data_IF_749131361375
#
_entry.id   IF_749131361375
#
_cell.length_a   1.000
_cell.length_b   1.000
_cell.length_c   1.000
_cell.angle_alpha   90.00
_cell.angle_beta   90.00
_cell.angle_gamma   90.00
#
_symmetry.space_group_name_H-M   'P 1'
#
loop_
_entity.id
_entity.type
_entity.pdbx_description
1 polymer ?
#
# COMPACT_ATOMS: atom_id res chain seq x y z
N UNK A 1 -47.44 -12.85 -34.32
CA UNK A 1 -46.00 -13.46 -33.26
C UNK A 1 -44.83 -12.87 -33.87
N UNK A 2 -44.13 -12.25 -33.22
CA UNK A 2 -42.95 -11.98 -33.89
C UNK A 2 -42.05 -12.80 -33.55
N UNK A 3 -40.82 -13.03 -34.54
CA UNK A 3 -40.16 -14.00 -34.51
C UNK A 3 -38.39 -13.72 -33.72
N UNK A 4 -38.08 -14.55 -32.80
CA UNK A 4 -37.23 -13.93 -32.22
C UNK A 4 -35.75 -14.29 -33.30
N UNK A 5 -34.95 -13.37 -33.44
CA UNK A 5 -33.99 -13.15 -34.26
C UNK A 5 -32.53 -13.77 -32.76
N UNK A 6 -31.99 -14.78 -33.13
CA UNK A 6 -31.06 -15.25 -32.02
C UNK A 6 -29.92 -14.82 -33.02
N UNK A 7 -28.78 -13.52 -32.50
CA UNK A 7 -27.66 -13.45 -32.34
C UNK A 7 -26.75 -13.86 -31.72
N UNK A 8 -25.74 -15.20 -32.45
CA UNK A 8 -24.98 -15.77 -31.88
C UNK A 8 -23.58 -14.57 -31.61
N UNK A 9 -23.26 -14.37 -30.91
CA UNK A 9 -21.97 -13.78 -30.37
C UNK A 9 -20.71 -14.70 -30.82
N UNK A 10 -19.93 -14.77 -32.13
CA UNK A 10 -18.62 -15.59 -31.76
C UNK A 10 -17.40 -14.76 -30.98
N UNK A 11 -17.46 -15.22 -30.23
CA UNK A 11 -16.42 -14.79 -28.89
C UNK A 11 -14.62 -15.15 -29.94
N UNK A 12 -14.28 -14.69 -30.30
CA UNK A 12 -12.93 -15.04 -31.23
C UNK A 12 -11.67 -14.58 -29.27
N UNK A 13 -10.75 -15.92 -29.07
CA UNK A 13 -9.94 -15.82 -28.08
C UNK A 13 -9.44 -15.15 -28.53
N UNK A 14 -8.56 -14.04 -27.73
CA UNK A 14 -8.07 -13.17 -27.99
C UNK A 14 -6.32 -14.16 -27.21
N UNK A 15 -5.72 -14.47 -28.35
CA UNK A 15 -4.53 -15.15 -27.80
C UNK A 15 -3.19 -14.20 -27.11
N UNK A 16 -3.86 -14.19 -25.47
CA UNK A 16 -2.72 -13.21 -24.58
C UNK A 16 -1.39 -13.56 -24.70
N UNK A 17 -0.43 -13.35 -25.30
CA UNK A 17 0.89 -14.09 -24.93
C UNK A 17 1.15 -13.63 -23.27
N UNK A 18 0.78 -14.62 -22.32
CA UNK A 18 1.49 -13.80 -20.81
C UNK A 18 3.26 -13.37 -21.03
N UNK A 19 2.94 -12.51 -20.68
CA UNK A 19 4.23 -12.00 -20.55
C UNK A 19 5.44 -12.89 -19.41
N UNK A 20 6.70 -13.18 -20.10
CA UNK A 20 7.41 -14.04 -19.57
C UNK A 20 8.10 -13.23 -18.58
N UNK A 21 7.76 -13.43 -16.80
CA UNK A 21 8.29 -12.83 -15.62
C UNK A 21 9.40 -13.47 -15.27
N UNK A 22 9.77 -14.41 -16.06
CA UNK A 22 11.32 -15.23 -15.58
C UNK A 22 12.37 -14.03 -15.64
N UNK A 23 13.48 -14.82 -14.70
CA UNK A 23 14.61 -14.01 -14.37
C UNK A 23 15.33 -13.98 -15.56
N UNK A 24 15.60 -12.58 -16.85
CA UNK A 24 15.92 -13.11 -18.25
C UNK A 24 17.38 -14.15 -17.50
N UNK A 25 17.62 -14.90 -18.82
CA UNK A 25 18.56 -15.85 -18.71
C UNK A 25 20.12 -14.80 -18.92
N UNK A 26 20.01 -13.51 -19.62
CA UNK A 26 20.87 -12.95 -20.12
C UNK A 26 21.51 -11.86 -18.91
N UNK A 27 21.27 -12.26 -17.78
CA UNK A 27 21.68 -11.50 -16.14
C UNK A 27 22.57 -12.30 -15.69
N UNK A 28 24.03 -11.41 -15.00
CA UNK A 28 24.68 -12.50 -13.94
C UNK A 28 24.17 -12.72 -12.67
N UNK A 29 24.44 -13.90 -12.82
CA UNK A 29 23.19 -15.11 -11.96
C UNK A 29 22.20 -14.71 -11.80
N UNK A 30 21.69 -15.04 -13.21
CA UNK A 30 20.03 -15.15 -12.86
C UNK A 30 19.47 -16.33 -12.10
N UNK A 31 20.36 -17.06 -11.32
CA UNK A 31 20.18 -18.40 -10.56
C UNK A 31 20.52 -17.97 -9.39
N UNK A 32 19.68 -18.73 -8.30
CA UNK A 32 19.89 -18.79 -6.84
C UNK A 32 20.61 -19.82 -6.35
N UNK A 33 21.68 -19.73 -5.88
CA UNK A 33 22.68 -21.06 -5.23
C UNK A 33 22.06 -21.61 -4.08
N UNK A 34 21.31 -20.54 -3.15
CA UNK A 34 20.58 -21.22 -1.62
C UNK A 34 19.16 -22.14 -2.16
N UNK A 35 19.08 -23.30 -2.10
CA UNK A 35 17.70 -23.77 -2.14
C UNK A 35 16.35 -22.56 -1.24
N UNK A 36 15.70 -23.43 -2.30
CA UNK A 36 14.04 -21.86 -1.17
C UNK A 36 13.49 -22.45 0.17
N UNK A 37 13.87 -23.56 -0.02
CA UNK A 37 13.83 -23.85 2.01
C UNK A 37 14.47 -23.29 2.63
N UNK A 38 16.16 -23.24 2.61
CA UNK A 38 17.04 -22.27 3.20
C UNK A 38 16.85 -20.95 3.29
N UNK A 39 16.25 -20.54 1.71
CA UNK A 39 15.92 -18.93 1.97
C UNK A 39 15.30 -18.60 2.79
N UNK A 40 14.09 -19.30 2.84
CA UNK A 40 12.72 -19.17 4.09
C UNK A 40 12.91 -19.20 5.52
N UNK A 41 14.25 -20.33 5.76
CA UNK A 41 14.67 -20.22 7.05
C UNK A 41 15.35 -19.19 7.76
N UNK A 42 16.11 -18.49 6.62
CA UNK A 42 16.73 -17.38 6.58
C UNK A 42 16.18 -16.20 7.09
N UNK A 43 14.76 -16.18 6.24
CA UNK A 43 13.94 -15.04 6.26
C UNK A 43 13.69 -15.09 7.81
N UNK A 44 12.65 -16.55 7.89
CA UNK A 44 12.08 -16.43 9.71
C UNK A 44 12.94 -16.48 10.26
N UNK A 45 14.54 -16.63 10.52
CA UNK A 45 15.37 -16.56 11.56
C UNK A 45 15.62 -14.54 11.67
N UNK A 46 15.52 -14.13 10.73
CA UNK A 46 15.46 -13.05 10.70
C UNK A 46 14.37 -11.93 11.18
N UNK A 47 13.40 -12.60 10.77
CA UNK A 47 11.79 -12.23 11.58
C UNK A 47 12.02 -12.25 13.37
N UNK A 48 12.64 -13.45 13.81
CA UNK A 48 13.16 -13.90 14.79
C UNK A 48 13.44 -13.55 15.77
N UNK A 49 14.81 -12.77 15.19
CA UNK A 49 15.70 -11.90 15.92
C UNK A 49 15.25 -10.40 15.84
N UNK A 50 14.75 -9.82 14.73
CA UNK A 50 13.91 -8.32 15.01
C UNK A 50 12.66 -8.20 16.16
N UNK A 51 12.14 -9.55 16.17
CA UNK A 51 11.17 -9.95 17.43
C UNK A 51 11.82 -9.39 18.99
N UNK A 52 12.69 -10.20 19.24
CA UNK A 52 13.41 -9.23 20.54
C UNK A 52 13.43 -7.75 21.18
N UNK A 53 12.91 -6.88 19.66
CA UNK A 53 13.24 -5.58 20.19
C UNK A 53 11.66 -5.31 19.91
N UNK A 54 10.78 -6.07 19.81
CA UNK A 54 9.44 -5.67 20.40
C UNK A 54 9.27 -4.91 21.31
N UNK A 55 8.89 -3.72 21.70
CA UNK A 55 7.45 -3.53 22.74
C UNK A 55 6.15 -3.40 22.62
N UNK A 56 5.95 -4.95 23.50
CA UNK A 56 4.39 -5.71 23.33
C UNK A 56 3.49 -4.71 23.89
N UNK A 57 3.97 -3.50 24.10
CA UNK A 57 2.55 -2.43 24.97
C UNK A 57 2.34 -1.61 23.03
N UNK A 58 3.21 -1.12 22.65
CA UNK A 58 2.72 -0.48 21.40
C UNK A 58 3.09 -1.20 19.89
N UNK A 59 3.41 -2.39 20.68
CA UNK A 59 3.87 -3.05 18.77
C UNK A 59 4.89 -2.22 18.21
N UNK A 60 5.67 -1.59 18.73
CA UNK A 60 6.65 -1.04 17.77
C UNK A 60 8.20 -2.06 18.37
N UNK A 61 8.50 -1.35 17.07
CA UNK A 61 10.21 -1.80 17.36
C UNK A 61 11.73 -0.62 18.16
N UNK A 62 11.80 -1.28 18.81
CA UNK A 62 12.43 -0.50 20.04
C UNK A 62 13.92 0.20 18.93
N UNK A 63 13.76 1.21 18.74
CA UNK A 63 15.09 2.30 18.29
C UNK A 63 14.53 1.69 16.56
N UNK A 64 13.36 1.72 15.64
CA UNK A 64 13.00 2.01 14.50
C UNK A 64 12.08 2.92 14.45
N UNK A 65 11.10 2.98 15.35
CA UNK A 65 10.29 4.12 15.66
C UNK A 65 8.89 4.00 14.60
N UNK A 66 7.95 4.65 14.70
CA UNK A 66 6.58 4.04 13.86
C UNK A 66 6.39 3.87 12.81
N UNK A 67 6.83 4.42 11.76
CA UNK A 67 6.85 4.02 10.36
C UNK A 67 7.52 3.00 10.17
N UNK A 68 8.57 2.90 10.56
CA UNK A 68 9.74 1.56 10.41
C UNK A 68 9.33 0.46 10.82
N UNK A 69 8.80 0.29 11.81
CA UNK A 69 7.50 -0.66 12.44
C UNK A 69 6.60 -0.88 11.69
N UNK A 70 6.10 -0.51 11.00
CA UNK A 70 4.89 -0.72 9.97
C UNK A 70 5.88 -1.61 8.65
N UNK A 71 6.66 -1.23 8.09
CA UNK A 71 7.75 -1.40 7.03
C UNK A 71 8.13 -2.45 7.62
N UNK A 72 8.55 -3.03 8.92
CA UNK A 72 9.01 -4.55 9.29
C UNK A 72 7.85 -5.15 9.27
N UNK A 73 6.17 -4.70 9.65
CA UNK A 73 5.60 -5.70 9.72
C UNK A 73 5.04 -6.24 7.87
N UNK A 74 5.22 -4.88 6.89
CA UNK A 74 4.80 -5.22 5.77
C UNK A 74 5.99 -6.70 5.37
N UNK A 75 7.27 -6.28 5.46
CA UNK A 75 7.87 -7.44 5.15
C UNK A 75 7.86 -8.95 5.90
N UNK A 76 7.10 -8.94 7.00
CA UNK A 76 7.04 -10.32 7.43
C UNK A 76 5.45 -10.77 7.08
N UNK A 77 4.75 -9.98 6.64
CA UNK A 77 3.41 -10.28 5.93
C UNK A 77 3.86 -10.68 4.52
N UNK A 78 5.01 -9.83 4.32
CA UNK A 78 5.11 -10.47 2.89
C UNK A 78 5.88 -11.74 2.37
N UNK A 79 6.94 -11.67 3.27
CA UNK A 79 7.10 -13.34 3.67
C UNK A 79 6.32 -14.75 3.21
N UNK A 80 5.23 -14.30 4.50
CA UNK A 80 4.36 -15.24 4.53
C UNK A 80 3.30 -15.33 3.11
N UNK A 81 3.14 -14.71 2.51
CA UNK A 81 2.70 -14.50 1.46
C UNK A 81 3.15 -15.09 0.52
N UNK A 82 4.67 -14.82 0.49
CA UNK A 82 5.86 -15.38 -0.75
C UNK A 82 5.75 -17.08 -0.75
N UNK A 83 5.95 -17.48 0.69
CA UNK A 83 6.38 -19.07 1.45
C UNK A 83 5.12 -19.97 1.63
N UNK A 84 3.66 -19.14 1.29
CA UNK A 84 2.30 -19.32 1.34
C UNK A 84 2.19 -20.22 2.75
N UNK A 85 2.68 -19.48 4.36
CA UNK A 85 2.55 -19.63 5.53
C UNK A 85 2.16 -18.66 6.08
N UNK A 86 0.96 -19.35 7.23
CA UNK A 86 0.61 -18.24 8.37
C UNK A 86 1.85 -18.25 9.25
N UNK A 87 3.20 -18.34 9.23
CA UNK A 87 3.80 -18.59 10.69
C UNK A 87 3.86 -17.49 11.54
N UNK A 88 3.42 -16.00 10.82
CA UNK A 88 3.46 -14.81 11.27
C UNK A 88 2.21 -13.89 11.63
N UNK A 89 0.89 -14.74 11.71
CA UNK A 89 -0.06 -14.47 11.08
C UNK A 89 -0.30 -13.20 12.41
N UNK A 90 -0.41 -14.31 13.45
CA UNK A 90 -0.44 -13.65 14.97
C UNK A 90 0.39 -12.33 15.35
N UNK A 91 1.19 -12.30 14.96
CA UNK A 91 2.06 -11.44 15.14
C UNK A 91 1.76 -10.03 14.85
N UNK A 92 1.29 -9.96 13.22
CA UNK A 92 0.99 -9.00 12.68
C UNK A 92 -0.67 -8.56 13.02
N UNK A 93 -1.51 -9.64 12.94
CA UNK A 93 -2.37 -9.23 13.29
C UNK A 93 -2.90 -8.31 14.78
N UNK A 94 -1.67 -8.90 15.48
CA UNK A 94 -1.97 -7.73 16.92
C UNK A 94 -1.27 -6.40 16.71
N UNK A 95 -0.45 -6.36 15.83
CA UNK A 95 0.06 -5.31 15.74
C UNK A 95 -0.23 -4.39 15.05
N UNK A 96 -1.34 -4.59 14.04
CA UNK A 96 -1.80 -4.15 12.76
C UNK A 96 -3.16 -3.63 14.05
N UNK A 97 -3.67 -4.62 14.84
CA UNK A 97 -5.14 -4.43 15.44
C UNK A 97 -5.14 -3.09 16.70
N UNK A 98 -3.64 -3.67 17.19
CA UNK A 98 -3.42 -2.79 18.14
C UNK A 98 -3.09 -1.17 17.82
N UNK A 99 -2.46 -1.09 16.61
CA UNK A 99 -2.06 0.40 16.03
C UNK A 99 -2.93 1.23 16.00
N UNK A 100 -3.86 0.52 14.95
CA UNK A 100 -5.50 0.85 14.39
C UNK A 100 -6.13 1.27 15.84
N UNK A 101 -6.51 0.57 16.67
CA UNK A 101 -7.75 0.94 17.79
C UNK A 101 -6.75 2.09 18.48
N UNK A 102 -5.49 2.07 18.67
CA UNK A 102 -4.92 3.14 19.11
C UNK A 102 -4.53 4.35 18.97
N UNK A 103 -4.80 4.30 17.44
CA UNK A 103 -4.60 5.44 16.54
C UNK A 103 -5.52 5.59 15.12
N UNK A 104 -6.75 5.68 15.78
CA UNK A 104 -7.66 5.99 14.37
C UNK A 104 -6.50 6.03 12.97
N UNK A 105 -6.99 5.23 12.10
CA UNK A 105 -6.45 5.07 10.67
C UNK A 105 -4.99 5.57 10.27
N UNK A 106 -4.59 4.87 11.98
CA UNK A 106 -2.96 4.64 12.08
C UNK A 106 -2.58 6.69 11.88
N UNK A 107 -3.37 7.56 11.99
CA UNK A 107 -2.68 8.88 12.57
C UNK A 107 -1.59 9.03 14.01
N UNK A 108 -0.85 8.51 14.35
CA UNK A 108 0.08 8.92 15.49
C UNK A 108 0.63 9.89 15.48
N UNK A 109 1.02 10.51 14.70
CA UNK A 109 1.48 11.84 14.72
C UNK A 109 1.27 12.56 13.41
N UNK A 110 0.60 12.37 12.46
CA UNK A 110 -0.30 13.46 12.10
C UNK A 110 0.70 13.71 10.27
N UNK A 111 1.35 12.65 10.27
CA UNK A 111 2.40 12.45 8.99
C UNK A 111 1.85 11.70 8.04
N UNK A 112 0.79 11.67 6.98
CA UNK A 112 0.40 10.87 5.81
C UNK A 112 0.78 9.84 5.50
N UNK A 113 2.27 9.66 5.15
CA UNK A 113 3.23 8.72 5.18
C UNK A 113 3.26 7.11 6.12
N UNK A 114 3.38 8.24 7.33
CA UNK A 114 3.66 7.04 8.37
C UNK A 114 2.48 6.21 8.83
N UNK A 115 1.12 7.11 8.32
CA UNK A 115 -0.33 6.36 8.44
C UNK A 115 -0.65 5.29 7.38
N UNK A 116 0.17 5.68 5.82
CA UNK A 116 0.33 4.68 4.82
C UNK A 116 1.28 3.51 4.67
N UNK A 117 2.27 3.60 5.59
CA UNK A 117 3.30 2.56 5.62
C UNK A 117 2.26 1.57 6.38
N UNK A 118 1.48 1.72 7.37
CA UNK A 118 0.75 1.04 8.45
C UNK A 118 -0.79 0.75 7.63
N UNK A 119 -1.43 1.34 6.38
CA UNK A 119 -2.13 0.92 5.57
C UNK A 119 -1.12 0.13 4.58
N UNK A 120 -0.55 0.36 4.08
CA UNK A 120 0.54 -0.59 3.15
C UNK A 120 0.62 -2.09 3.77
N UNK A 121 0.88 -2.03 5.25
CA UNK A 121 1.49 -3.63 6.15
C UNK A 121 0.05 -4.07 6.07
N UNK A 122 -1.00 -3.18 6.36
CA UNK A 122 -2.32 -3.72 6.54
C UNK A 122 -2.72 -4.41 4.73
N UNK A 123 -2.49 -3.98 3.73
CA UNK A 123 -2.52 -4.43 2.05
C UNK A 123 -1.96 -5.80 1.74
N UNK A 124 -0.85 -5.99 3.08
CA UNK A 124 0.19 -7.15 2.53
C UNK A 124 -0.32 -8.05 3.59
N UNK A 125 -0.88 -7.68 4.68
CA UNK A 125 -1.59 -8.98 5.82
C UNK A 125 -2.43 -9.37 5.16
N UNK A 126 -3.53 -8.89 4.48
CA UNK A 126 -4.65 -9.19 3.80
C UNK A 126 -4.36 -9.94 2.67
N UNK A 127 -3.42 -9.80 1.95
CA UNK A 127 -2.32 -10.34 0.82
C UNK A 127 -2.34 -11.61 1.43
N UNK A 128 -1.52 -11.60 2.40
CA UNK A 128 -1.06 -13.05 2.85
C UNK A 128 -2.49 -14.58 3.94
N UNK A 129 -3.18 -13.87 4.37
CA UNK A 129 -4.02 -13.85 5.58
C UNK A 129 -5.54 -14.17 5.10
N UNK A 130 -5.56 -13.62 3.66
CA UNK A 130 -7.26 -13.49 3.02
C UNK A 130 -7.99 -13.05 4.37
N UNK A 131 -7.65 -12.00 5.22
CA UNK A 131 -8.73 -11.67 6.80
C UNK A 131 -9.06 -10.22 6.22
N UNK A 132 -10.69 -10.18 5.78
CA UNK A 132 -10.92 -8.97 5.72
C UNK A 132 -11.02 -7.31 6.38
N UNK A 133 -10.29 -7.98 7.53
CA UNK A 133 -10.33 -7.02 8.61
C UNK A 133 -9.09 -5.80 8.57
N UNK A 134 -7.79 -6.85 7.82
CA UNK A 134 -6.99 -6.30 7.23
C UNK A 134 -7.14 -5.18 6.10
N UNK A 135 -7.84 -5.64 4.94
CA UNK A 135 -8.44 -4.68 3.64
C UNK A 135 -9.45 -3.58 4.37
N UNK A 136 -10.17 -3.81 5.63
CA UNK A 136 -10.99 -2.77 5.84
C UNK A 136 -9.97 -1.19 6.72
N UNK A 137 -8.94 -1.84 7.36
CA UNK A 137 -7.94 -1.34 8.05
C UNK A 137 -7.18 -0.20 6.33
N UNK A 138 -6.54 -1.23 5.59
CA UNK A 138 -6.20 -0.31 4.27
C UNK A 138 -7.00 0.85 3.86
N UNK A 139 -8.05 0.24 3.67
CA UNK A 139 -9.62 1.61 3.04
C UNK A 139 -9.94 2.69 3.60
N UNK A 140 -10.20 2.28 5.06
CA UNK A 140 -10.28 3.46 6.02
C UNK A 140 -8.79 4.21 6.29
N UNK A 141 -7.37 3.93 6.14
CA UNK A 141 -6.77 4.75 6.23
C UNK A 141 -6.08 5.56 4.99
N UNK A 142 -6.79 4.74 3.35
CA UNK A 142 -6.36 5.40 2.21
C UNK A 142 -7.78 6.57 2.18
N UNK A 143 -8.90 6.04 2.95
CA UNK A 143 -9.31 7.20 2.52
C UNK A 143 -9.56 8.63 3.37
N UNK A 144 -8.56 8.39 4.66
CA UNK A 144 -8.10 9.51 5.37
C UNK A 144 -7.11 10.05 4.84
N UNK A 145 -6.20 9.38 3.83
CA UNK A 145 -5.12 10.06 3.25
C UNK A 145 -6.20 11.13 2.15
N UNK A 146 -6.64 10.48 1.32
CA UNK A 146 -7.52 11.25 0.27
C UNK A 146 -7.94 12.33 0.27
N UNK A 147 -8.20 12.69 1.32
CA UNK A 147 -8.55 14.35 1.96
C UNK A 147 -7.31 15.20 1.90
N UNK A 148 -6.13 14.78 1.80
CA UNK A 148 -4.91 15.53 1.14
C UNK A 148 -4.04 15.27 0.19
N UNK A 149 -4.75 14.58 -1.13
CA UNK A 149 -4.60 14.59 -1.88
C UNK A 149 -4.51 15.89 -2.90
N UNK A 150 -4.12 16.52 -3.69
CA UNK A 150 -4.13 17.69 -4.56
C UNK A 150 -5.11 16.89 -6.21
N UNK A 151 -6.51 17.26 -5.99
CA UNK A 151 -7.14 16.78 -7.37
C UNK A 151 -7.25 17.89 -8.23
N UNK A 152 -7.20 17.39 -9.75
CA UNK A 152 -7.02 18.57 -10.65
C UNK A 152 -7.82 19.51 -10.89
N UNK A 153 -9.04 20.17 -9.97
CA UNK A 153 -9.78 21.41 -10.13
C UNK A 153 -8.78 22.32 -8.31
N UNK A 154 -8.44 21.12 -7.84
CA UNK A 154 -7.92 22.05 -6.32
C UNK A 154 -6.35 22.54 -6.92
N UNK A 155 -5.74 21.92 -8.16
CA UNK A 155 -4.72 22.52 -8.58
C UNK A 155 -5.24 23.92 -9.32
N UNK A 156 -5.94 23.52 -10.16
CA UNK A 156 -6.23 25.09 -11.03
C UNK A 156 -6.67 25.94 -10.10
N UNK A 157 -7.39 25.57 -9.24
CA UNK A 157 -8.41 26.88 -8.59
C UNK A 157 -6.94 27.25 -7.55
N UNK A 158 -5.67 26.69 -7.53
CA UNK A 158 -4.54 26.92 -6.37
C UNK A 158 -4.65 26.81 -5.24
N UNK A 159 -6.05 26.08 -4.61
CA UNK A 159 -6.60 26.17 -3.30
C UNK A 159 -6.77 24.91 -3.45
N UNK A 160 -6.68 24.11 -1.61
CA UNK A 160 -6.88 22.93 -1.19
C UNK A 160 -7.89 23.34 0.14
N UNK A 161 -8.66 22.70 0.56
CA UNK A 161 -10.23 22.43 1.62
C UNK A 161 -9.31 22.99 3.10
N UNK A 162 -8.12 21.82 2.97
CA UNK A 162 -7.88 21.56 4.54
C UNK A 162 -6.34 21.94 4.58
N UNK A 163 -5.85 22.98 3.91
CA UNK A 163 -5.15 23.67 3.83
C UNK A 163 -4.48 25.35 3.31
N UNK A 164 -4.51 26.00 4.43
CA UNK A 164 -4.27 27.52 4.40
C UNK A 164 -3.26 28.30 3.32
N UNK A 165 -2.53 27.74 2.84
CA UNK A 165 -1.42 28.37 1.59
C UNK A 165 -2.30 28.20 0.45
N UNK A 166 -2.04 29.12 -0.39
CA UNK A 166 -1.88 28.64 -1.93
C UNK A 166 -0.92 27.91 -2.31
N UNK A 167 -1.43 26.60 -3.39
CA UNK A 167 -1.01 25.53 -4.54
C UNK A 167 -0.74 26.23 -5.44
N UNK A 168 0.40 25.96 -6.01
CA UNK A 168 0.92 26.25 -7.28
C UNK A 168 0.37 25.22 -8.14
N UNK A 169 -0.19 26.32 -9.15
CA UNK A 169 -0.77 24.82 -10.41
C UNK A 169 -0.28 23.67 -10.97
N UNK A 170 1.30 24.18 -11.07
CA UNK A 170 2.43 23.12 -11.37
C UNK A 170 3.78 23.70 -10.82
N UNK A 171 4.50 21.93 -10.75
CA UNK A 171 5.48 22.00 -9.87
C UNK A 171 6.62 23.16 -11.19
N UNK A 172 7.41 24.03 -11.29
CA UNK A 172 8.36 24.81 -12.08
C UNK A 172 7.87 24.87 -13.35
N UNK A 173 6.70 25.10 -13.54
CA UNK A 173 6.05 25.74 -14.74
C UNK A 173 5.65 24.75 -15.91
N UNK A 174 5.96 23.44 -15.23
CA UNK A 174 5.66 21.96 -16.56
C UNK A 174 4.61 21.11 -16.05
N UNK A 175 5.17 20.47 -14.69
CA UNK A 175 4.26 19.05 -14.36
C UNK A 175 2.97 20.05 -13.40
N UNK A 176 2.16 19.21 -13.62
CA UNK A 176 0.45 19.74 -12.75
C UNK A 176 1.18 19.12 -11.36
N UNK A 177 0.65 19.75 -10.18
CA UNK A 177 0.21 19.33 -9.01
C UNK A 177 -0.41 18.56 -8.28
N UNK A 178 -1.80 18.02 -9.64
CA UNK A 178 -2.54 17.56 -9.04
C UNK A 178 -1.79 15.74 -8.89
N UNK A 179 -2.27 15.08 -7.84
CA UNK A 179 -2.39 13.71 -7.57
C UNK A 179 -1.04 13.64 -6.32
N UNK A 180 -0.57 14.90 -6.28
CA UNK A 180 0.29 14.76 -4.90
C UNK A 180 -0.40 15.12 -3.76
N UNK A 181 0.24 14.37 -3.15
CA UNK A 181 -0.33 14.19 -1.48
C UNK A 181 0.85 15.06 -0.22
N UNK A 182 -0.35 15.98 0.44
CA UNK A 182 0.76 16.69 1.45
C UNK A 182 0.94 16.11 2.23
N UNK A 183 2.17 16.04 2.82
CA UNK A 183 2.87 15.35 4.18
C UNK A 183 2.22 15.41 5.44
N UNK A 184 2.14 16.19 5.77
CA UNK A 184 1.42 16.30 7.35
C UNK A 184 -0.01 16.92 6.94
N UNK A 185 -1.21 16.45 8.29
CA UNK A 185 -2.27 16.86 7.56
C UNK A 185 -2.70 18.71 8.39
N UNK A 186 -1.58 18.92 9.10
CA UNK A 186 -1.93 20.05 9.28
C UNK A 186 -1.96 21.15 8.70
N UNK A 187 -2.99 22.79 8.67
CA UNK A 187 -3.31 22.76 7.34
C UNK A 187 -2.38 24.51 7.55
N UNK A 188 -1.32 24.56 8.22
CA UNK A 188 -0.29 25.20 8.13
C UNK A 188 0.85 24.51 7.02
N UNK A 189 1.05 23.16 7.30
CA UNK A 189 2.19 22.44 6.64
C UNK A 189 1.93 22.35 4.85
N UNK A 190 3.06 22.75 4.13
CA UNK A 190 3.37 23.01 2.95
C UNK A 190 3.53 21.68 2.44
N UNK A 191 4.47 20.96 2.40
CA UNK A 191 5.48 19.80 1.95
C UNK A 191 4.30 18.56 1.39
N UNK A 192 4.79 18.18 0.11
CA UNK A 192 4.74 17.16 -0.44
C UNK A 192 5.74 16.28 -0.78
N UNK A 193 5.61 15.16 -0.68
CA UNK A 193 7.12 14.54 -1.07
C UNK A 193 6.93 13.13 -1.78
N UNK A 194 7.78 12.80 -2.51
CA UNK A 194 7.73 11.53 -3.19
C UNK A 194 6.76 10.31 -2.33
N UNK A 195 7.60 10.08 -1.10
CA UNK A 195 6.89 8.70 -0.23
C UNK A 195 5.52 9.06 -0.16
N UNK A 196 5.16 9.75 0.38
CA UNK A 196 3.69 9.89 0.78
C UNK A 196 2.78 9.89 -0.61
N UNK A 197 2.80 10.21 -1.56
CA UNK A 197 2.35 10.13 -2.71
C UNK A 197 2.62 9.00 -3.58
N UNK A 198 3.44 8.28 -3.50
CA UNK A 198 3.87 6.79 -3.88
C UNK A 198 3.17 5.75 -2.93
N UNK A 199 3.27 6.26 -1.49
CA UNK A 199 2.14 5.52 -0.97
C UNK A 199 0.61 5.23 -1.17
N UNK A 200 0.47 6.14 -1.40
CA UNK A 200 -1.08 7.01 -1.62
C UNK A 200 -1.60 5.75 -3.38
N UNK A 201 -0.09 5.92 -4.01
CA UNK A 201 -0.97 5.47 -5.28
C UNK A 201 -0.66 4.28 -5.32
N UNK A 202 0.23 3.50 -4.13
CA UNK A 202 0.46 1.81 -3.39
C UNK A 202 -1.10 1.75 -3.76
N UNK A 203 -1.67 1.95 -2.45
CA UNK A 203 -2.91 1.80 -1.77
C UNK A 203 -4.10 1.58 -3.18
N UNK A 204 -4.33 2.62 -4.20
CA UNK A 204 -4.53 2.97 -4.91
C UNK A 204 -4.72 1.52 -5.50
N UNK A 205 -3.52 1.11 -6.14
CA UNK A 205 -3.26 0.02 -7.17
C UNK A 205 -3.38 -1.04 -6.72
N UNK A 206 -3.36 -1.12 -5.41
CA UNK A 206 -3.90 -2.84 -4.44
C UNK A 206 -5.41 -3.07 -4.31
N UNK A 207 -5.91 -1.70 -4.40
CA UNK A 207 -7.32 -2.06 -4.28
C UNK A 207 -7.82 -2.31 -5.49
N UNK A 208 -7.56 -1.88 -6.56
CA UNK A 208 -8.04 -2.19 -7.94
C UNK A 208 -7.61 -3.55 -8.29
N UNK A 209 -6.59 -4.13 -7.32
CA UNK A 209 -6.92 -5.79 -8.10
C UNK A 209 -7.11 -6.51 -6.78
N UNK A 210 -7.22 -5.97 -5.95
CA UNK A 210 -8.06 -7.12 -4.93
C UNK A 210 -9.29 -7.12 -4.30
N UNK A 211 -10.23 -5.85 -5.09
CA UNK A 211 -11.32 -5.77 -4.82
C UNK A 211 -12.11 -5.41 -5.76
N UNK A 212 -12.03 -5.39 -7.06
CA UNK A 212 -12.81 -5.34 -8.46
C UNK A 212 -13.20 -3.45 -8.40
N UNK A 213 -12.92 -2.71 -7.57
CA UNK A 213 -13.52 -1.59 -7.36
C UNK A 213 -12.83 -0.26 -8.93
N UNK A 214 -13.43 -0.62 -9.90
CA UNK A 214 -13.16 -0.14 -11.52
C UNK A 214 -13.48 1.34 -11.56
N UNK A 215 -13.93 2.67 -10.55
CA UNK A 215 -14.47 3.75 -10.54
C UNK A 215 -13.49 4.86 -10.47
N UNK A 216 -12.45 4.91 -9.83
CA UNK A 216 -12.03 6.24 -9.06
C UNK A 216 -10.58 6.16 -9.79
N UNK A 217 -9.56 5.65 -10.97
CA UNK A 217 -8.57 6.00 -11.15
C UNK A 217 -8.40 7.22 -12.60
N UNK A 218 -9.32 7.12 -13.34
CA UNK A 218 -9.41 7.98 -14.54
C UNK A 218 -9.22 9.43 -14.22
N UNK A 219 -9.44 9.69 -13.31
CA UNK A 219 -10.01 11.47 -12.97
C UNK A 219 -8.09 12.16 -12.02
#
# INVERSE_FOLDING_TARGET
MPSLTQFFLLSLPILGSAADLGVPLSWIKFYNERPLEERQKIAQAAVDNIRQYLDKKTYEFNGLGYWVSANTYSAIALKDKITGTETNRKLVSAALKSNFENHPHFYKYDFNDDALWWGTASIYAYQAYNDTMFLNYAIDNWNEASKYQITRTQAQAGKHPLKKDTIRATCDGHNTTAGGVFWKTGADDKEMNTITTSLYLTHVWSQFFTANLLTTVEQ
#
